data_IF_496281557965
#
_entry.id   IF_496281557965
#
_cell.length_a   1.000
_cell.length_b   1.000
_cell.length_c   1.000
_cell.angle_alpha   90.00
_cell.angle_beta   90.00
_cell.angle_gamma   90.00
#
_symmetry.space_group_name_H-M   'P 1'
#
loop_
_entity.id
_entity.type
_entity.pdbx_description
1 polymer ?
#
# COMPACT_ATOMS: atom_id res chain seq x y z
N UNK A 1 -40.79 -10.87 21.58
CA UNK A 1 -40.13 -10.46 20.98
C UNK A 1 -39.43 -10.80 20.59
N UNK A 2 -38.79 -10.90 20.94
CA UNK A 2 -37.84 -11.29 21.05
C UNK A 2 -37.08 -11.48 20.20
N UNK A 3 -37.36 -11.32 20.00
CA UNK A 3 -36.97 -11.39 19.45
C UNK A 3 -35.84 -11.53 19.11
N UNK A 4 -35.68 -11.19 19.22
CA UNK A 4 -35.18 -11.15 18.47
C UNK A 4 -33.82 -11.22 18.31
N UNK A 5 -33.90 -10.74 18.29
CA UNK A 5 -33.13 -11.02 18.18
C UNK A 5 -32.37 -11.54 18.20
N UNK A 6 -32.91 -11.46 18.37
CA UNK A 6 -31.76 -12.35 17.89
C UNK A 6 -30.94 -12.10 17.10
N UNK A 7 -31.45 -12.09 17.56
CA UNK A 7 -30.39 -12.23 16.77
C UNK A 7 -29.39 -12.47 15.95
N UNK A 8 -29.84 -12.34 16.55
CA UNK A 8 -28.96 -11.80 16.23
C UNK A 8 -28.17 -12.46 15.39
N UNK A 9 -27.69 -12.22 15.56
CA UNK A 9 -27.33 -12.42 15.63
C UNK A 9 -26.28 -12.50 14.88
N UNK A 10 -26.78 -12.65 14.88
CA UNK A 10 -26.01 -12.97 14.57
C UNK A 10 -24.66 -12.72 13.80
N UNK A 11 -25.20 -12.80 14.27
CA UNK A 11 -24.09 -12.71 13.54
C UNK A 11 -23.32 -12.88 13.57
N UNK A 12 -23.73 -12.74 13.63
CA UNK A 12 -22.55 -13.21 13.36
C UNK A 12 -21.72 -13.16 13.08
N UNK A 13 -22.37 -13.24 12.86
CA UNK A 13 -21.58 -13.49 12.68
C UNK A 13 -20.42 -13.67 12.35
N UNK A 14 -20.61 -13.69 12.26
CA UNK A 14 -20.30 -13.97 11.44
C UNK A 14 -19.35 -13.68 11.08
N UNK A 15 -20.03 -14.06 11.14
CA UNK A 15 -19.24 -13.69 11.02
C UNK A 15 -17.87 -14.45 10.53
N UNK A 16 -18.11 -14.37 10.56
CA UNK A 16 -17.16 -14.45 10.63
C UNK A 16 -16.68 -14.97 10.53
N UNK A 17 -16.63 -15.65 9.83
CA UNK A 17 -15.80 -15.52 10.08
C UNK A 17 -15.06 -15.72 9.26
N UNK A 18 -15.57 -16.31 9.54
CA UNK A 18 -14.59 -16.72 8.92
C UNK A 18 -14.08 -16.43 8.57
N UNK A 19 -14.11 -16.43 8.27
CA UNK A 19 -13.21 -15.82 8.39
C UNK A 19 -12.17 -15.63 7.76
N UNK A 20 -12.34 -15.33 7.57
CA UNK A 20 -11.27 -15.37 7.42
C UNK A 20 -10.71 -14.94 7.23
N UNK A 21 -11.10 -14.93 7.29
CA UNK A 21 -10.43 -14.40 6.31
C UNK A 21 -9.85 -13.90 6.16
N UNK A 22 -10.20 -13.88 5.94
CA UNK A 22 -9.68 -13.40 5.67
C UNK A 22 -9.43 -12.88 5.75
N UNK A 23 -9.31 -12.69 5.36
CA UNK A 23 -8.65 -12.19 5.37
C UNK A 23 -9.01 -11.36 5.16
N UNK A 24 -8.63 -11.50 4.80
CA UNK A 24 -8.56 -10.91 4.91
C UNK A 24 -7.87 -10.00 5.01
N UNK A 25 -7.91 -10.32 5.13
CA UNK A 25 -7.15 -9.84 5.97
C UNK A 25 -6.37 -8.60 5.12
N UNK A 26 -5.99 -9.34 4.30
CA UNK A 26 -5.72 -8.42 3.36
C UNK A 26 -6.51 -6.95 2.84
N UNK A 27 -7.47 -7.15 3.66
CA UNK A 27 -8.47 -5.79 3.45
C UNK A 27 -7.83 -4.46 3.88
N UNK A 28 -7.07 -5.12 4.99
CA UNK A 28 -6.83 -4.24 5.72
C UNK A 28 -5.22 -3.30 5.11
N UNK A 29 -4.85 -3.72 4.45
CA UNK A 29 -3.96 -3.28 3.75
C UNK A 29 -4.51 -2.28 2.49
N UNK A 30 -5.69 -2.31 2.39
CA UNK A 30 -5.82 -1.73 1.23
C UNK A 30 -5.67 -0.32 1.81
N UNK A 31 -5.64 0.12 2.88
CA UNK A 31 -6.01 1.38 3.33
C UNK A 31 -4.72 2.04 3.25
N UNK A 32 -4.39 3.24 2.18
CA UNK A 32 -3.21 3.89 2.16
C UNK A 32 -2.70 4.47 3.05
N UNK A 33 -1.05 4.28 3.29
CA UNK A 33 -0.21 5.01 4.24
C UNK A 33 -0.60 6.18 3.94
N UNK A 34 1.14 6.91 4.64
CA UNK A 34 1.60 8.41 4.06
C UNK A 34 2.83 7.88 4.29
N UNK A 35 3.86 8.79 3.67
CA UNK A 35 5.61 8.52 3.88
C UNK A 35 5.75 8.50 4.87
N UNK A 36 5.13 9.59 5.62
CA UNK A 36 5.43 9.73 7.30
C UNK A 36 5.08 8.62 8.19
N UNK A 37 4.36 7.98 8.00
CA UNK A 37 3.97 6.94 8.70
C UNK A 37 4.38 5.16 8.05
N UNK A 38 5.10 5.44 6.74
CA UNK A 38 5.91 4.46 6.15
C UNK A 38 7.23 4.27 6.99
N UNK A 39 7.52 5.55 7.29
CA UNK A 39 8.85 6.10 7.94
C UNK A 39 8.93 5.55 9.44
N UNK A 40 8.09 5.12 9.87
CA UNK A 40 8.00 4.90 11.19
C UNK A 40 7.80 3.01 11.67
N UNK A 41 7.26 2.68 10.09
CA UNK A 41 7.15 1.32 10.70
C UNK A 41 8.55 0.34 10.51
N UNK A 42 8.50 -0.57 10.45
CA UNK A 42 9.39 -1.58 10.99
C UNK A 42 9.67 -2.35 9.81
N UNK A 43 11.11 -2.92 9.38
CA UNK A 43 11.76 -3.55 8.31
C UNK A 43 10.68 -4.54 8.08
N UNK A 44 10.48 -4.88 7.06
CA UNK A 44 9.60 -5.55 6.55
C UNK A 44 8.49 -5.63 6.39
N UNK A 45 7.89 -4.27 7.30
CA UNK A 45 6.53 -4.28 7.52
C UNK A 45 6.07 -4.20 5.71
N UNK A 46 4.17 -4.55 5.40
CA UNK A 46 3.89 -4.08 4.47
C UNK A 46 3.07 -3.01 4.19
N UNK A 47 3.26 -2.20 3.43
CA UNK A 47 2.87 -0.85 3.29
C UNK A 47 2.29 -0.39 1.81
N UNK A 48 1.24 0.38 1.61
CA UNK A 48 0.55 1.08 0.51
C UNK A 48 0.21 2.63 0.42
N UNK A 49 1.07 3.22 -0.58
CA UNK A 49 1.33 4.79 -0.56
C UNK A 49 0.57 5.35 -1.74
N UNK A 50 -0.54 6.41 -1.83
CA UNK A 50 -1.00 6.60 -2.66
C UNK A 50 0.29 8.38 -3.25
N UNK A 51 0.22 8.60 -4.59
CA UNK A 51 1.47 9.56 -4.92
C UNK A 51 1.59 9.72 -6.28
N UNK A 52 3.12 10.04 -6.20
CA UNK A 52 3.57 10.40 -7.85
C UNK A 52 5.13 10.09 -7.85
N UNK A 53 5.60 9.14 -8.70
CA UNK A 53 6.77 8.64 -9.32
C UNK A 53 7.20 10.21 -9.75
N UNK A 54 8.35 11.07 -8.76
CA UNK A 54 8.54 12.35 -9.48
C UNK A 54 9.78 12.10 -10.31
N UNK A 55 11.02 11.17 -10.28
CA UNK A 55 12.18 11.07 -10.75
C UNK A 55 12.84 9.91 -10.66
N UNK A 56 13.35 9.31 -11.79
CA UNK A 56 14.33 8.14 -11.47
C UNK A 56 15.25 8.91 -10.78
N UNK A 57 15.92 7.80 -9.88
CA UNK A 57 17.02 8.18 -9.13
C UNK A 57 18.07 7.32 -10.29
N UNK A 58 18.61 6.14 -10.34
CA UNK A 58 19.22 5.42 -11.18
C UNK A 58 18.36 3.81 -11.28
N UNK A 59 18.95 3.15 -11.66
CA UNK A 59 17.75 2.01 -12.50
C UNK A 59 17.24 0.94 -11.35
N UNK A 60 15.86 0.97 -11.49
CA UNK A 60 15.08 0.59 -10.38
C UNK A 60 14.56 1.51 -9.13
N UNK A 61 15.14 2.36 -9.02
CA UNK A 61 14.97 4.13 -8.04
C UNK A 61 14.56 4.60 -8.23
N UNK A 62 13.73 4.83 -7.72
CA UNK A 62 13.05 6.43 -8.57
C UNK A 62 12.72 6.87 -6.82
N UNK A 63 12.15 8.12 -6.96
CA UNK A 63 11.87 9.31 -5.48
C UNK A 63 10.08 9.23 -6.00
N UNK A 64 9.28 8.82 -5.06
CA UNK A 64 8.00 8.67 -4.95
C UNK A 64 7.69 10.11 -3.85
N UNK A 65 6.81 10.82 -4.31
CA UNK A 65 5.99 11.73 -3.41
C UNK A 65 4.71 11.51 -2.97
N UNK A 66 4.84 11.33 -1.75
CA UNK A 66 3.10 11.19 -1.60
C UNK A 66 1.88 12.56 -1.65
N UNK A 67 1.08 12.49 -1.67
CA UNK A 67 -0.62 13.55 -1.43
C UNK A 67 0.35 14.90 -0.18
N UNK A 68 1.06 14.05 0.53
CA UNK A 68 1.56 15.12 1.43
C UNK A 68 2.31 16.17 1.05
N UNK A 69 2.94 16.11 0.03
CA UNK A 69 4.19 16.51 -0.69
C UNK A 69 5.11 15.58 0.16
N UNK A 70 5.53 14.73 1.04
CA UNK A 70 6.68 13.79 1.74
C UNK A 70 7.38 12.87 0.67
N UNK A 71 8.30 12.93 0.64
CA UNK A 71 9.08 11.84 -0.18
C UNK A 71 9.79 10.85 0.55
N UNK A 72 10.23 9.82 -0.73
CA UNK A 72 10.96 8.36 -0.26
C UNK A 72 11.42 7.88 -1.46
N UNK A 73 12.16 7.63 -1.09
CA UNK A 73 12.44 6.27 -2.49
C UNK A 73 11.84 4.87 -2.41
N UNK A 74 11.86 4.65 -4.00
CA UNK A 74 11.59 3.26 -3.91
C UNK A 74 12.13 2.68 -4.95
N UNK A 75 12.06 1.21 -4.93
CA UNK A 75 12.83 0.50 -5.93
C UNK A 75 11.33 -0.32 -6.34
N UNK A 76 11.64 -0.27 -8.02
CA UNK A 76 10.73 -0.88 -8.51
C UNK A 76 10.88 -1.74 -9.72
N UNK A 77 11.19 -3.30 -9.94
CA UNK A 77 11.86 -3.92 -10.59
C UNK A 77 10.92 -3.71 -11.94
N UNK A 78 11.82 -4.14 -13.33
CA UNK A 78 11.00 -4.52 -14.37
C UNK A 78 9.56 -5.09 -14.35
N UNK A 79 9.44 -6.38 -13.61
CA UNK A 79 8.30 -6.97 -13.61
C UNK A 79 7.38 -6.73 -12.91
N UNK A 80 7.62 -5.53 -11.98
CA UNK A 80 6.06 -4.67 -11.31
C UNK A 80 5.78 -4.00 -11.86
N UNK A 81 6.50 -3.54 -13.27
CA UNK A 81 6.00 -2.72 -14.16
C UNK A 81 5.07 -3.13 -14.86
N UNK A 82 5.27 -4.30 -15.75
CA UNK A 82 4.30 -5.52 -16.49
C UNK A 82 3.25 -3.93 -17.56
N UNK A 83 4.81 -3.53 -18.29
CA UNK A 83 3.82 -2.71 -18.94
C UNK A 83 3.13 -1.27 -18.60
N UNK A 84 2.77 -1.18 -17.65
CA UNK A 84 2.50 0.21 -17.12
C UNK A 84 3.16 1.10 -17.32
N UNK A 85 2.44 2.33 -17.65
CA UNK A 85 3.52 3.19 -18.25
C UNK A 85 3.12 4.32 -17.05
N UNK A 86 4.03 5.05 -16.59
CA UNK A 86 3.33 6.55 -16.26
C UNK A 86 4.42 7.90 -15.95
N UNK A 87 3.76 9.28 -15.87
CA UNK A 87 4.68 10.17 -15.90
C UNK A 87 4.84 10.94 -14.17
N UNK A 88 5.11 11.94 -14.41
CA UNK A 88 5.28 12.63 -13.35
C UNK A 88 4.13 13.25 -12.70
N UNK A 89 3.07 13.08 -13.48
CA UNK A 89 1.86 13.60 -12.98
C UNK A 89 0.72 12.47 -12.77
N UNK A 90 1.03 11.40 -13.09
CA UNK A 90 0.19 10.26 -13.03
C UNK A 90 -0.22 9.70 -11.69
N UNK A 91 -0.90 9.94 -10.66
CA UNK A 91 -1.37 9.34 -9.43
C UNK A 91 -1.45 7.69 -9.50
N UNK A 92 -0.63 7.22 -9.07
CA UNK A 92 -0.81 5.96 -8.55
C UNK A 92 -0.83 5.14 -6.94
N UNK A 93 -1.18 3.77 -6.62
CA UNK A 93 -0.19 3.58 -5.35
C UNK A 93 0.52 2.92 -5.67
N UNK A 94 0.71 2.41 -4.79
CA UNK A 94 2.64 1.95 -4.64
C UNK A 94 2.06 0.82 -3.61
N UNK A 95 2.35 -0.10 -3.64
CA UNK A 95 2.50 -1.55 -2.34
C UNK A 95 3.80 -2.22 -2.05
N UNK A 96 3.91 -2.41 -1.24
CA UNK A 96 5.07 -3.32 -1.07
C UNK A 96 5.73 -3.20 0.55
N UNK A 97 7.52 -3.83 0.79
CA UNK A 97 7.68 -3.86 1.41
C UNK A 97 8.43 -2.92 2.34
N UNK A 98 8.47 -2.43 3.53
CA UNK A 98 9.65 -1.16 4.08
C UNK A 98 11.02 -2.21 4.28
N UNK A 99 11.78 -1.79 3.76
CA UNK A 99 13.23 -2.15 3.55
C UNK A 99 14.06 -0.95 4.35
N UNK A 100 14.51 -1.45 5.83
CA UNK A 100 15.38 -0.64 6.78
C UNK A 100 16.33 -0.96 6.55
N UNK A 101 17.88 0.21 5.83
CA UNK A 101 18.90 -0.29 6.50
C UNK A 101 19.64 0.82 7.28
N UNK A 102 21.03 0.97 8.13
CA UNK A 102 21.42 1.91 8.54
C UNK A 102 21.34 3.21 7.85
N UNK A 103 21.13 3.39 6.80
CA UNK A 103 21.57 4.82 6.30
C UNK A 103 20.53 5.62 5.40
N UNK A 104 18.91 4.49 5.43
CA UNK A 104 18.30 4.96 4.46
C UNK A 104 16.73 3.84 4.93
N UNK A 105 15.51 4.32 4.47
CA UNK A 105 14.37 3.61 4.11
C UNK A 105 13.75 3.55 2.89
N UNK A 106 13.39 2.37 2.43
CA UNK A 106 13.16 2.88 1.29
C UNK A 106 12.37 1.57 0.68
N UNK A 107 11.07 1.56 0.06
CA UNK A 107 9.96 0.70 -0.27
C UNK A 107 10.38 -0.34 -1.03
N UNK A 108 10.51 -1.70 -1.41
CA UNK A 108 10.81 -2.19 -2.16
C UNK A 108 9.17 -2.61 -2.74
N UNK A 109 8.52 -1.93 -3.96
CA UNK A 109 7.14 -1.81 -4.52
C UNK A 109 7.08 -3.17 -5.11
N UNK A 110 5.95 -3.96 -4.51
CA UNK A 110 5.53 -5.32 -5.40
C UNK A 110 4.40 -5.10 -6.25
N UNK A 111 3.66 -3.99 -6.02
CA UNK A 111 2.23 -3.57 -6.79
C UNK A 111 2.18 -2.55 -6.75
N UNK A 112 2.00 -2.24 -8.35
CA UNK A 112 1.65 -0.47 -8.94
C UNK A 112 0.08 -0.43 -9.54
N UNK A 113 -0.38 0.78 -9.20
CA UNK A 113 -1.79 0.53 -9.57
C UNK A 113 -2.08 2.23 -9.76
N UNK A 114 -2.74 2.45 -11.12
CA UNK A 114 -2.75 3.59 -11.65
C UNK A 114 -4.03 3.93 -11.03
N UNK A 115 -4.03 5.40 -10.62
CA UNK A 115 -5.80 5.98 -9.56
C UNK A 115 -5.91 6.81 -10.71
N UNK A 116 -5.07 7.97 -11.13
CA UNK A 116 -5.68 8.92 -11.97
C UNK A 116 -4.42 9.31 -12.94
N UNK A 117 -4.58 8.93 -14.00
CA UNK A 117 -3.35 9.41 -15.38
C UNK A 117 -3.74 10.78 -15.67
N UNK A 118 -4.21 12.03 -14.87
CA UNK A 118 -4.11 13.10 -15.14
C UNK A 118 -3.14 13.44 -14.56
#
# INVERSE_FOLDING_TARGET
MVRKFLISMALCAAAFGAGGFVASGSAAQTQPSSVKEALKLRDDSFVAIDGRIKSQLRREHYRFVDQNGDSIEVEIDDDVWRGVSVDENTLVRISGEIDKDFTKTTIDVKNIKILNSK
#
